data_IF_160453830091
#
_entry.id   IF_160453830091
#
_cell.length_a   1.000
_cell.length_b   1.000
_cell.length_c   1.000
_cell.angle_alpha   90.00
_cell.angle_beta   90.00
_cell.angle_gamma   90.00
#
_symmetry.space_group_name_H-M   'P 1'
#
loop_
_entity.id
_entity.type
_entity.pdbx_description
1 polymer ?
#
# COMPACT_ATOMS: atom_id res chain seq x y z
N UNK A 1 -2.00 11.26 0.18
CA UNK A 1 -2.50 11.31 0.85
C UNK A 1 -1.16 10.38 2.16
N UNK A 2 -1.03 9.27 1.74
CA UNK A 2 -0.06 8.58 3.24
C UNK A 2 0.92 9.28 3.07
N UNK A 3 2.01 10.01 2.28
CA UNK A 3 3.04 10.86 2.40
C UNK A 3 3.06 12.49 3.45
N UNK A 4 1.76 12.65 2.78
CA UNK A 4 1.60 14.41 3.00
C UNK A 4 0.78 14.17 4.62
N UNK A 5 -0.63 13.08 4.69
CA UNK A 5 -1.60 13.03 5.44
C UNK A 5 -0.92 12.04 6.77
N UNK A 6 -0.06 11.48 5.89
CA UNK A 6 0.04 10.35 7.44
C UNK A 6 -0.86 9.50 7.83
N UNK A 7 -1.79 9.23 6.58
CA UNK A 7 -2.86 7.90 6.76
C UNK A 7 -2.57 6.85 5.34
N UNK A 8 -2.73 5.81 6.01
CA UNK A 8 -2.23 4.57 5.20
C UNK A 8 -3.96 4.13 4.85
N UNK A 9 -3.58 3.80 3.46
CA UNK A 9 -5.44 3.70 3.15
C UNK A 9 -6.06 2.53 3.81
N UNK A 10 -7.13 1.48 3.99
CA UNK A 10 -7.40 0.32 4.02
C UNK A 10 -7.41 -0.40 3.04
N UNK A 11 -6.64 -1.89 2.78
CA UNK A 11 -7.45 -2.54 2.11
C UNK A 11 -8.64 -3.42 2.63
N UNK A 12 -9.83 -2.95 2.20
CA UNK A 12 -11.23 -3.31 2.48
C UNK A 12 -11.80 -4.58 1.65
N UNK A 13 -12.77 -5.46 2.53
CA UNK A 13 -13.30 -6.43 2.35
C UNK A 13 -12.22 -7.62 2.25
N UNK A 14 -10.86 -7.40 3.33
CA UNK A 14 -9.94 -8.35 4.15
C UNK A 14 -11.20 -9.22 4.66
N UNK A 15 -11.30 -10.50 4.49
CA UNK A 15 -11.74 -11.31 5.57
C UNK A 15 -10.78 -12.60 6.66
N UNK A 16 -10.23 -13.23 5.20
CA UNK A 16 -9.13 -14.12 5.84
C UNK A 16 -7.84 -13.84 5.39
N UNK A 17 -6.94 -14.26 5.99
CA UNK A 17 -5.65 -13.98 5.73
C UNK A 17 -4.58 -15.61 5.15
N UNK A 18 -4.60 -14.78 3.85
CA UNK A 18 -3.52 -15.90 3.05
C UNK A 18 -2.31 -16.36 3.63
N UNK A 19 -2.29 -17.33 4.38
CA UNK A 19 -0.66 -17.84 4.45
C UNK A 19 0.49 -17.50 3.59
N UNK A 20 0.35 -17.71 2.27
CA UNK A 20 1.43 -17.22 1.45
C UNK A 20 1.33 -15.86 1.15
N UNK A 21 0.72 -14.72 2.03
CA UNK A 21 0.48 -13.24 1.82
C UNK A 21 0.94 -13.01 3.19
N UNK A 22 1.58 -12.83 3.83
CA UNK A 22 2.34 -12.88 5.15
C UNK A 22 2.84 -11.12 5.25
N UNK A 23 1.81 -10.40 4.49
CA UNK A 23 2.48 -8.54 4.71
C UNK A 23 1.13 -8.09 5.50
N UNK A 24 1.80 -6.72 6.03
CA UNK A 24 0.69 -6.32 6.86
C UNK A 24 -0.19 -5.10 5.25
N UNK A 25 -1.25 -5.85 5.23
CA UNK A 25 -1.83 -5.19 4.39
C UNK A 25 -3.31 -3.90 4.75
N UNK A 26 -3.29 -3.81 6.16
CA UNK A 26 -3.94 -2.68 6.74
C UNK A 26 -5.89 -3.42 6.50
N UNK A 27 -5.85 -4.08 7.03
CA UNK A 27 -7.19 -4.34 6.72
C UNK A 27 -8.52 -3.92 7.25
N UNK A 28 -9.33 -3.56 6.17
CA UNK A 28 -10.57 -2.81 6.42
C UNK A 28 -10.67 -0.84 7.21
N UNK A 29 -9.68 -0.97 8.13
CA UNK A 29 -9.78 -0.11 8.79
C UNK A 29 -8.37 1.12 8.54
N UNK A 30 -8.63 2.17 8.20
CA UNK A 30 -7.58 3.37 7.61
C UNK A 30 -6.53 3.10 9.34
N UNK A 31 -5.17 3.67 8.45
CA UNK A 31 -4.14 3.30 9.56
C UNK A 31 -3.53 4.81 9.98
N UNK A 32 -3.58 5.21 10.56
CA UNK A 32 -2.19 6.55 10.83
C UNK A 32 -0.83 6.20 11.05
N UNK A 33 0.01 6.68 10.33
CA UNK A 33 1.70 6.23 10.23
C UNK A 33 2.58 7.29 9.86
N UNK A 34 3.70 7.55 10.19
CA UNK A 34 4.43 8.41 9.61
C UNK A 34 5.40 8.05 9.17
N UNK A 35 4.50 8.56 7.91
CA UNK A 35 5.51 7.81 6.74
C UNK A 35 6.52 8.56 5.47
N UNK A 36 7.39 8.32 5.39
CA UNK A 36 8.51 9.20 4.90
C UNK A 36 8.95 8.85 3.31
N UNK A 37 8.65 7.64 3.20
CA UNK A 37 8.87 6.97 1.66
C UNK A 37 7.72 6.30 1.51
N UNK A 38 7.49 6.09 0.32
CA UNK A 38 6.51 5.06 -0.57
C UNK A 38 6.78 4.70 -1.73
N UNK A 39 6.32 3.29 -2.41
CA UNK A 39 6.17 2.89 -3.52
C UNK A 39 4.18 2.40 -3.74
N UNK A 40 4.65 2.95 -5.44
CA UNK A 40 3.13 2.96 -5.83
C UNK A 40 3.69 1.92 -7.15
N UNK A 41 3.66 0.29 -7.10
CA UNK A 41 3.59 -0.47 -7.98
C UNK A 41 2.10 -0.53 -9.02
N UNK A 42 2.43 -0.89 -10.42
CA UNK A 42 1.46 -0.86 -11.25
C UNK A 42 1.95 -2.32 -12.18
N UNK A 43 1.31 -3.34 -12.01
CA UNK A 43 1.58 -4.73 -12.94
C UNK A 43 0.29 -4.57 -14.14
N UNK A 44 0.47 -4.81 -15.54
CA UNK A 44 -0.59 -4.91 -16.31
C UNK A 44 -0.43 -5.82 -17.40
N UNK A 45 -1.49 -5.97 -18.31
CA UNK A 45 -1.29 -7.13 -19.17
C UNK A 45 -0.56 -6.93 -20.22
N UNK A 46 0.35 -7.79 -20.51
CA UNK A 46 0.98 -7.93 -21.80
C UNK A 46 2.87 -8.13 -20.75
N UNK A 47 2.81 -7.85 -19.99
CA UNK A 47 4.49 -7.54 -18.81
C UNK A 47 4.77 -6.58 -18.67
N UNK A 48 4.09 -5.90 -18.75
CA UNK A 48 4.42 -4.35 -18.45
C UNK A 48 4.53 -4.03 -16.72
N UNK A 49 5.39 -3.65 -16.44
CA UNK A 49 5.65 -3.40 -14.51
C UNK A 49 6.05 -2.17 -15.06
N UNK A 50 5.79 -1.15 -13.97
CA UNK A 50 6.16 0.03 -13.30
C UNK A 50 6.39 0.65 -12.12
N UNK A 51 6.85 1.24 -11.40
CA UNK A 51 7.01 1.27 -10.37
C UNK A 51 7.58 2.92 -9.44
N UNK A 52 6.48 3.65 -8.95
CA UNK A 52 6.82 5.17 -8.63
C UNK A 52 7.70 4.91 -7.54
N UNK A 53 8.84 5.45 -6.97
CA UNK A 53 8.85 5.63 -5.40
C UNK A 53 9.10 7.42 -5.13
N UNK A 54 8.65 7.36 -4.33
CA UNK A 54 8.16 8.98 -3.67
C UNK A 54 8.90 8.81 -2.34
N UNK A 55 9.24 10.32 -1.88
CA UNK A 55 9.76 10.26 -0.44
C UNK A 55 9.60 11.88 -0.07
N UNK A 56 9.32 11.74 1.41
CA UNK A 56 8.23 12.88 1.84
C UNK A 56 9.61 13.97 1.61
N UNK A 57 9.39 15.86 1.05
CA UNK A 57 9.92 16.32 1.08
C UNK A 57 10.36 17.29 2.91
#
# INVERSE_FOLDING_TARGET
MALRDGIIAPTIGYEEPDPECALDVVPNESREANVDVVLSNAFAFGGLNAVLALRKH
#
